data_IF_315642011438
#
_entry.id   IF_315642011438
#
_cell.length_a   1.000
_cell.length_b   1.000
_cell.length_c   1.000
_cell.angle_alpha   90.00
_cell.angle_beta   90.00
_cell.angle_gamma   90.00
#
_symmetry.space_group_name_H-M   'P 1'
#
loop_
_entity.id
_entity.type
_entity.pdbx_description
1 polymer ?
#
# COMPACT_ATOMS: atom_id res chain seq x y z
N UNK A 1 -9.55 -2.76 -2.41
CA UNK A 1 -9.06 -1.25 -2.24
C UNK A 1 -9.54 -0.61 -1.18
N UNK A 2 -9.64 -0.33 -0.08
CA UNK A 2 -9.37 0.31 1.19
C UNK A 2 -10.61 1.66 0.69
N UNK A 3 -11.66 1.76 1.24
CA UNK A 3 -12.97 3.42 1.83
C UNK A 3 -11.55 4.18 2.58
N UNK A 4 -11.12 3.60 3.50
CA UNK A 4 -10.83 4.66 4.22
C UNK A 4 -9.44 4.86 4.07
N UNK A 5 -8.14 4.28 3.48
CA UNK A 5 -7.36 4.33 2.81
C UNK A 5 -6.73 3.85 1.73
N UNK A 6 -7.51 4.61 0.47
CA UNK A 6 -7.69 4.80 -1.13
C UNK A 6 -6.17 4.42 -1.51
N UNK A 7 -5.07 5.05 -1.17
CA UNK A 7 -3.99 5.08 -1.59
C UNK A 7 -3.22 3.43 -0.98
N UNK A 8 -3.68 2.80 -0.23
CA UNK A 8 -2.83 1.77 0.34
C UNK A 8 -2.94 0.16 -0.45
N UNK A 9 -1.71 0.52 -0.82
CA UNK A 9 -0.91 -0.92 -1.60
C UNK A 9 -0.94 -1.86 -1.45
N UNK A 10 -1.25 -2.70 0.15
CA UNK A 10 -1.22 -3.97 1.11
C UNK A 10 -2.13 -4.12 1.51
N UNK A 11 -2.23 -5.36 2.03
CA UNK A 11 -3.18 -6.17 3.20
C UNK A 11 -2.61 -6.19 4.04
N UNK A 12 -2.66 -6.34 5.44
CA UNK A 12 -2.23 -7.04 6.47
C UNK A 12 -3.17 -8.03 7.09
N UNK A 13 -2.46 -9.12 7.82
CA UNK A 13 -3.01 -10.65 8.21
C UNK A 13 -3.26 -9.62 9.94
N UNK A 14 -4.70 -9.43 10.02
CA UNK A 14 -4.46 -9.36 11.84
C UNK A 14 -4.70 -10.56 12.60
N UNK A 15 -3.53 -10.17 13.41
CA UNK A 15 -3.02 -11.20 14.35
C UNK A 15 -3.99 -11.74 15.35
N UNK A 16 -5.25 -10.95 16.01
CA UNK A 16 -5.99 -11.54 16.95
C UNK A 16 -6.97 -12.53 15.98
N UNK A 17 -7.38 -12.39 14.74
CA UNK A 17 -8.30 -13.30 13.92
C UNK A 17 -7.49 -13.38 12.52
N UNK A 18 -6.56 -13.69 12.88
CA UNK A 18 -5.75 -14.36 11.27
C UNK A 18 -6.47 -14.46 9.64
N UNK A 19 -6.99 -13.34 9.64
CA UNK A 19 -7.96 -12.38 8.67
C UNK A 19 -7.30 -11.81 7.83
N UNK A 20 -7.23 -11.60 6.36
CA UNK A 20 -6.81 -10.00 5.94
C UNK A 20 -7.56 -8.52 6.08
N UNK A 21 -7.19 -7.71 5.68
CA UNK A 21 -7.87 -6.23 5.74
C UNK A 21 -6.77 -5.54 5.16
N UNK A 22 -7.56 -4.37 4.47
CA UNK A 22 -6.38 -3.41 4.02
C UNK A 22 -5.86 -2.20 4.80
N UNK A 23 -6.77 -2.04 6.47
CA UNK A 23 -6.52 -1.40 7.05
C UNK A 23 -7.51 -1.38 8.53
N UNK A 24 -6.92 -0.90 9.59
CA UNK A 24 -7.63 -1.53 10.87
C UNK A 24 -8.70 -1.03 10.86
N UNK A 25 -9.37 0.04 10.32
CA UNK A 25 -10.75 0.36 10.22
C UNK A 25 -11.60 -0.55 9.47
N UNK A 26 -11.07 -0.90 8.25
CA UNK A 26 -11.39 -2.18 7.57
C UNK A 26 -11.71 -3.29 8.96
N UNK A 27 -10.85 -3.63 9.17
CA UNK A 27 -11.11 -4.54 10.43
C UNK A 27 -11.73 -4.57 11.61
N UNK A 28 -11.78 -3.49 12.47
CA UNK A 28 -12.94 -2.69 13.13
C UNK A 28 -14.47 -2.78 12.72
N UNK A 29 -14.76 -2.43 11.47
CA UNK A 29 -16.07 -2.74 10.82
C UNK A 29 -16.38 -4.24 10.37
N UNK A 30 -15.82 -5.32 10.20
CA UNK A 30 -16.32 -6.08 10.16
C UNK A 30 -15.37 -7.33 11.26
N UNK A 31 -15.66 -6.71 11.94
CA UNK A 31 -14.77 -7.42 13.49
C UNK A 31 -15.98 -7.14 14.33
N UNK A 32 -15.92 -7.77 15.99
CA UNK A 32 -16.17 -7.11 16.87
C UNK A 32 -15.56 -7.54 17.95
N UNK A 33 -14.42 -6.70 17.34
CA UNK A 33 -12.89 -6.12 18.49
C UNK A 33 -12.12 -5.31 17.99
N UNK A 34 -11.19 -4.75 18.23
CA UNK A 34 -10.44 -3.89 17.94
C UNK A 34 -9.34 -4.78 17.72
N UNK A 35 -8.39 -4.58 16.49
CA UNK A 35 -7.12 -5.07 15.80
C UNK A 35 -6.10 -5.19 17.31
N UNK A 36 -5.73 -6.49 17.28
CA UNK A 36 -3.70 -6.36 18.43
C UNK A 36 -3.05 -5.69 17.99
N UNK A 37 -2.11 -5.19 18.89
CA UNK A 37 -0.95 -5.04 17.95
C UNK A 37 -0.30 -5.62 18.37
N UNK A 38 0.90 -6.22 17.20
CA UNK A 38 1.90 -7.21 17.61
C UNK A 38 3.50 -6.27 16.93
N UNK A 39 4.93 -6.80 17.34
CA UNK A 39 5.68 -6.85 17.32
C UNK A 39 5.64 -6.59 15.53
N UNK A 40 5.62 -7.73 15.05
CA UNK A 40 5.42 -8.14 13.67
C UNK A 40 4.40 -8.72 12.63
N UNK A 41 4.00 -7.95 11.56
CA UNK A 41 3.33 -8.46 11.22
C UNK A 41 3.45 -9.05 9.99
N UNK A 42 2.38 -9.72 8.93
CA UNK A 42 2.22 -9.96 7.69
C UNK A 42 1.70 -9.36 6.46
N UNK A 43 2.34 -8.50 5.48
CA UNK A 43 1.52 -8.06 4.45
C UNK A 43 1.76 -8.88 3.40
N UNK A 44 0.48 -8.96 2.18
CA UNK A 44 0.80 -8.95 0.85
C UNK A 44 0.76 -7.85 0.48
N UNK A 45 1.69 -7.68 -0.89
CA UNK A 45 1.57 -6.52 -1.55
C UNK A 45 0.60 -6.82 -2.78
N UNK A 46 -0.44 -5.91 -3.37
CA UNK A 46 -1.53 -5.46 -4.11
C UNK A 46 -0.76 -5.31 -5.40
N UNK A 47 0.18 -4.96 -5.67
CA UNK A 47 1.38 -5.02 -6.80
C UNK A 47 1.87 -5.94 -7.06
N UNK A 48 2.44 -7.12 -6.63
CA UNK A 48 3.17 -8.08 -6.82
C UNK A 48 2.54 -9.15 -6.46
N UNK A 49 1.56 -8.90 -5.40
CA UNK A 49 1.16 -9.95 -5.16
C UNK A 49 1.54 -11.36 -3.97
N UNK A 50 2.91 -10.88 -3.55
CA UNK A 50 4.04 -11.85 -2.46
C UNK A 50 3.66 -11.34 -1.13
N UNK A 51 3.91 -12.43 -0.48
CA UNK A 51 3.72 -11.75 1.01
C UNK A 51 4.95 -12.15 1.29
N UNK A 52 5.08 -10.59 2.88
CA UNK A 52 6.37 -10.49 3.47
C UNK A 52 5.76 -9.81 4.93
N UNK A 53 6.72 -9.66 6.07
CA UNK A 53 6.43 -9.59 7.10
C UNK A 53 7.73 -8.35 7.25
N UNK A 54 7.20 -7.51 8.24
CA UNK A 54 7.75 -6.42 8.89
C UNK A 54 7.40 -6.35 10.36
N UNK A 55 9.05 -5.78 10.80
CA UNK A 55 8.84 -5.41 12.20
C UNK A 55 8.40 -4.10 12.63
N UNK A 56 7.40 -3.73 13.43
CA UNK A 56 6.55 -3.03 13.67
C UNK A 56 7.48 -2.15 15.06
N UNK A 57 8.37 -2.68 15.71
CA UNK A 57 8.94 -1.84 16.19
C UNK A 57 10.11 -1.01 16.49
N UNK A 58 10.34 -1.40 14.93
CA UNK A 58 11.51 -0.46 14.57
C UNK A 58 11.29 -0.26 12.83
N UNK A 59 10.14 0.44 12.80
CA UNK A 59 10.01 0.59 11.44
C UNK A 59 10.15 2.07 11.06
N UNK A 60 11.30 2.37 9.58
CA UNK A 60 11.83 3.54 9.24
C UNK A 60 11.41 3.48 8.16
N UNK A 61 11.84 4.33 7.01
CA UNK A 61 11.89 4.65 5.86
C UNK A 61 12.18 3.73 4.70
N UNK A 62 13.02 2.63 5.35
CA UNK A 62 13.75 1.44 4.08
C UNK A 62 11.99 0.56 4.07
N UNK A 63 11.73 0.72 5.10
CA UNK A 63 9.98 -0.33 5.55
C UNK A 63 8.85 0.07 4.92
N UNK A 64 8.94 1.02 4.19
CA UNK A 64 7.70 1.93 3.35
C UNK A 64 7.49 1.34 2.11
N UNK A 65 7.97 0.44 1.81
CA UNK A 65 8.29 -0.26 0.28
C UNK A 65 8.14 -1.87 0.60
N UNK A 66 7.28 -2.16 -0.49
CA UNK A 66 7.16 -4.28 -1.11
C UNK A 66 9.01 -4.55 -1.07
N UNK A 67 9.25 -5.05 -0.12
CA UNK A 67 10.78 -5.60 -0.49
C UNK A 67 11.14 -6.52 -1.77
N UNK A 68 9.84 -7.18 -2.39
CA UNK A 68 9.91 -7.74 -3.49
C UNK A 68 9.47 -7.28 -4.67
N UNK A 69 9.40 -5.68 -4.85
CA UNK A 69 8.88 -5.13 -6.59
C UNK A 69 9.09 -3.51 -5.81
N UNK A 70 9.58 -3.19 -4.43
CA UNK A 70 9.82 -1.88 -4.24
C UNK A 70 8.78 -0.71 -4.00
N UNK A 71 7.61 -1.71 -4.82
CA UNK A 71 6.04 -0.55 -4.36
C UNK A 71 6.41 -0.24 -3.16
N UNK A 72 5.95 1.14 -3.19
CA UNK A 72 5.25 2.23 -1.84
C UNK A 72 4.42 1.43 -1.17
N UNK A 73 4.22 1.13 0.19
CA UNK A 73 2.76 0.34 0.61
C UNK A 73 1.84 1.78 0.75
N UNK A 74 1.67 2.84 1.01
CA UNK A 74 0.71 3.49 1.01
C UNK A 74 1.46 4.46 -0.72
N UNK A 75 0.77 4.64 -1.18
CA UNK A 75 0.84 5.60 -2.27
C UNK A 75 1.19 7.01 -2.20
N UNK A 76 1.84 8.23 -2.57
CA UNK A 76 2.23 9.39 -1.95
C UNK A 76 1.01 10.12 -2.84
N UNK A 77 0.14 11.17 -2.14
CA UNK A 77 -0.90 12.23 -2.34
C UNK A 77 0.12 12.89 -3.46
N UNK A 78 -0.29 13.16 -4.76
CA UNK A 78 0.34 14.25 -5.85
C UNK A 78 2.04 13.79 -5.97
N UNK A 79 2.15 13.06 -7.03
CA UNK A 79 3.33 13.59 -8.09
C UNK A 79 2.27 12.92 -9.29
N UNK A 80 1.07 12.80 -9.79
CA UNK A 80 0.83 12.70 -11.07
C UNK A 80 1.71 13.73 -12.15
N UNK A 81 2.82 13.15 -12.67
CA UNK A 81 3.85 13.50 -13.65
C UNK A 81 2.54 14.30 -14.75
N UNK A 82 2.58 15.47 -14.84
CA UNK A 82 1.91 15.74 -16.05
C UNK A 82 2.35 15.16 -17.51
N UNK A 83 1.55 14.26 -17.98
CA UNK A 83 1.98 13.46 -19.07
C UNK A 83 1.18 14.20 -20.12
N UNK A 84 0.70 15.68 -20.04
CA UNK A 84 0.03 15.94 -20.97
C UNK A 84 0.96 17.01 -21.22
N UNK A 85 2.32 16.98 -21.48
CA UNK A 85 3.53 17.98 -22.76
C UNK A 85 4.18 17.14 -23.36
N UNK A 86 3.76 16.66 -24.62
CA UNK A 86 4.40 16.03 -25.49
C UNK A 86 3.87 16.10 -26.66
N UNK A 87 2.80 16.76 -27.63
CA UNK A 87 2.56 16.51 -28.78
C UNK A 87 3.86 17.31 -29.89
N UNK A 88 4.48 16.76 -30.43
CA UNK A 88 5.67 17.24 -31.40
C UNK A 88 5.11 17.98 -32.20
N UNK A 89 5.29 19.51 -32.31
CA UNK A 89 4.86 20.24 -34.25
C UNK A 89 5.18 19.67 -34.96
N UNK A 90 4.55 18.96 -35.72
CA UNK A 90 4.39 18.73 -37.34
C UNK A 90 5.15 19.96 -38.22
N UNK A 91 6.58 20.08 -38.48
CA UNK A 91 6.80 21.22 -39.38
C UNK A 91 6.41 20.81 -40.70
N UNK A 92 5.31 21.32 -41.10
CA UNK A 92 5.33 21.48 -42.84
C UNK A 92 5.74 22.37 -43.41
N UNK A 93 7.13 21.75 -43.91
CA UNK A 93 7.67 22.73 -44.99
C UNK A 93 7.46 22.20 -46.42
N UNK A 94 6.57 22.99 -47.54
CA UNK A 94 6.80 22.59 -49.15
C UNK A 94 5.75 22.85 -49.75
#
# INVERSE_FOLDING_TARGET
>A
MCKHIPNAQVSFRAPCCSRWFDCSECHFELSDHRQQAAAEMAFVCKQCRNPFRKDLTAFDEEDESCPHCGNMLVQPVGELTDSRAATPAASSTS
#
